data_IF_632231006537
#
_entry.id   IF_632231006537
#
_cell.length_a   1.000
_cell.length_b   1.000
_cell.length_c   1.000
_cell.angle_alpha   90.00
_cell.angle_beta   90.00
_cell.angle_gamma   90.00
#
_symmetry.space_group_name_H-M   'P 1'
#
loop_
_entity.id
_entity.type
_entity.pdbx_description
1 polymer ?
#
# COMPACT_ATOMS: atom_id res chain seq x y z
N UNK A 1 -38.38 6.15 -34.02
CA UNK A 1 -37.45 7.84 -33.45
C UNK A 1 -36.94 7.34 -31.83
N UNK A 2 -35.71 6.64 -31.84
CA UNK A 2 -35.08 6.34 -30.66
C UNK A 2 -34.56 7.80 -30.11
N UNK A 3 -35.25 7.68 -28.53
CA UNK A 3 -34.30 8.39 -27.75
C UNK A 3 -33.52 7.72 -27.18
N UNK A 4 -31.88 8.69 -27.82
CA UNK A 4 -30.38 8.24 -27.58
C UNK A 4 -30.60 8.48 -25.91
N UNK A 5 -30.63 8.12 -25.09
CA UNK A 5 -29.88 8.22 -23.17
C UNK A 5 -28.82 8.95 -23.26
N UNK A 6 -28.59 10.19 -23.52
CA UNK A 6 -27.21 10.60 -23.25
C UNK A 6 -26.77 10.81 -21.79
N UNK A 7 -25.94 9.65 -21.52
CA UNK A 7 -25.36 9.52 -19.93
C UNK A 7 -24.44 10.60 -20.23
N UNK A 8 -25.07 10.97 -19.34
CA UNK A 8 -23.75 12.33 -19.28
C UNK A 8 -22.56 12.14 -18.22
N UNK A 9 -21.86 12.01 -18.17
CA UNK A 9 -20.38 12.12 -17.51
C UNK A 9 -19.85 13.13 -18.14
N UNK A 10 -19.98 14.27 -17.34
CA UNK A 10 -18.97 15.75 -17.40
C UNK A 10 -20.07 16.61 -17.01
N UNK A 11 -19.65 17.17 -15.84
CA UNK A 11 -20.43 18.67 -15.52
C UNK A 11 -18.80 19.42 -15.55
N UNK A 12 -18.51 19.72 -16.38
CA UNK A 12 -17.29 20.90 -16.91
C UNK A 12 -16.95 22.17 -15.53
N UNK A 13 -15.74 21.71 -14.78
CA UNK A 13 -15.31 23.00 -14.07
C UNK A 13 -14.41 24.02 -14.62
N UNK A 14 -14.41 24.78 -14.77
CA UNK A 14 -13.56 25.75 -15.27
C UNK A 14 -12.38 25.99 -14.48
N UNK A 15 -10.99 26.14 -15.40
CA UNK A 15 -9.50 26.24 -14.68
C UNK A 15 -10.34 27.43 -14.12
N UNK A 16 -9.42 27.81 -12.99
CA UNK A 16 -8.55 28.73 -12.81
C UNK A 16 -7.03 28.55 -12.11
N UNK A 17 -6.35 28.48 -13.14
CA UNK A 17 -4.82 28.74 -11.87
C UNK A 17 -4.51 30.17 -11.50
N UNK A 18 -4.35 29.87 -10.02
CA UNK A 18 -3.29 30.86 -9.31
C UNK A 18 -2.54 29.73 -8.38
N UNK A 19 -1.60 29.50 -8.69
CA UNK A 19 -0.87 28.81 -7.58
C UNK A 19 -0.53 29.29 -6.22
N UNK A 20 -0.04 28.93 -5.17
CA UNK A 20 0.70 29.55 -4.06
C UNK A 20 2.60 29.13 -4.26
N UNK A 21 3.79 30.03 -4.10
CA UNK A 21 4.42 29.76 -3.79
C UNK A 21 4.66 29.31 -2.15
N UNK A 22 5.27 27.86 -1.85
CA UNK A 22 5.53 27.96 -0.61
C UNK A 22 6.95 27.54 -0.43
N UNK A 23 7.77 28.91 0.35
CA UNK A 23 8.98 29.04 0.51
C UNK A 23 9.04 27.92 2.21
N UNK A 24 10.21 26.93 2.02
CA UNK A 24 10.84 26.20 2.63
C UNK A 24 11.58 26.41 3.53
N UNK A 25 11.26 26.65 5.09
CA UNK A 25 12.58 27.32 6.23
C UNK A 25 12.48 26.04 7.02
N UNK A 26 13.79 25.49 6.98
CA UNK A 26 14.18 24.94 8.50
C UNK A 26 14.65 26.03 9.45
N UNK A 27 14.73 25.80 10.22
CA UNK A 27 15.65 25.78 11.50
C UNK A 27 15.08 26.09 13.12
N UNK A 28 15.64 24.75 14.05
CA UNK A 28 16.01 24.87 15.07
C UNK A 28 15.33 25.81 16.10
N UNK A 29 15.07 25.47 17.92
CA UNK A 29 15.08 26.34 18.35
C UNK A 29 16.70 25.75 19.66
N UNK A 30 16.98 26.64 20.05
CA UNK A 30 18.42 26.55 21.37
C UNK A 30 17.90 27.25 22.05
N UNK A 31 17.78 27.19 23.63
CA UNK A 31 18.35 27.67 24.52
C UNK A 31 18.01 27.37 25.95
N UNK A 32 18.86 27.53 26.73
CA UNK A 32 18.77 27.16 28.04
C UNK A 32 18.07 27.69 29.45
N UNK A 33 17.28 27.27 30.47
CA UNK A 33 17.73 27.85 31.44
C UNK A 33 17.72 27.08 32.49
N UNK A 34 18.67 27.27 33.57
CA UNK A 34 19.65 26.04 34.75
C UNK A 34 18.85 26.83 35.96
N UNK A 35 19.44 25.88 37.38
CA UNK A 35 19.20 26.39 38.49
C UNK A 35 17.72 25.72 39.35
N UNK A 36 18.03 24.74 40.14
CA UNK A 36 19.25 24.25 41.34
C UNK A 36 18.61 23.11 41.95
N UNK A 37 19.43 22.09 43.27
CA UNK A 37 18.75 21.12 43.32
C UNK A 37 18.49 21.03 44.97
N UNK A 38 17.57 20.07 45.41
CA UNK A 38 17.58 19.47 47.02
C UNK A 38 17.54 18.46 47.18
N UNK A 39 17.76 18.12 48.27
CA UNK A 39 18.30 16.35 49.29
C UNK A 39 17.04 15.33 48.92
N UNK A 40 17.33 14.76 49.03
CA UNK A 40 17.15 13.15 49.83
C UNK A 40 15.65 13.04 50.97
N UNK A 41 15.49 11.78 50.26
CA UNK A 41 15.04 10.89 51.86
C UNK A 41 14.62 9.26 51.41
N UNK A 42 15.44 8.67 51.61
CA UNK A 42 14.32 7.32 52.32
C UNK A 42 13.87 6.49 51.70
N UNK A 43 13.79 5.13 50.71
CA UNK A 43 14.12 4.33 50.88
C UNK A 43 13.22 3.27 51.18
N UNK A 44 13.06 2.06 49.58
CA UNK A 44 12.68 0.86 50.25
C UNK A 44 12.92 0.29 48.64
N UNK A 45 14.31 -0.81 49.32
CA UNK A 45 14.30 -2.18 48.32
C UNK A 45 13.76 -3.15 48.27
N UNK A 46 12.51 -2.81 47.35
CA UNK A 46 12.09 -4.34 46.54
C UNK A 46 12.92 -4.93 44.88
N UNK A 47 13.64 -6.03 45.93
CA UNK A 47 13.65 -6.53 44.55
C UNK A 47 12.66 -7.52 44.10
N UNK A 48 12.52 -7.61 42.88
CA UNK A 48 11.31 -8.37 41.82
C UNK A 48 11.85 -9.43 41.63
N UNK A 49 11.84 -10.87 42.38
CA UNK A 49 11.81 -12.01 41.85
C UNK A 49 10.72 -12.07 40.49
N UNK A 50 11.65 -12.04 39.17
CA UNK A 50 11.12 -12.13 38.19
C UNK A 50 11.29 -13.40 37.90
N UNK A 51 9.67 -14.37 37.45
CA UNK A 51 9.50 -15.14 37.22
C UNK A 51 9.96 -15.21 35.96
N UNK A 52 10.49 -16.00 35.27
CA UNK A 52 10.69 -16.37 33.88
C UNK A 52 10.16 -17.37 33.52
N UNK A 53 8.82 -16.88 33.13
CA UNK A 53 8.12 -17.56 32.04
C UNK A 53 7.26 -16.51 31.11
N UNK A 54 7.92 -16.12 30.51
CA UNK A 54 7.47 -15.64 29.08
C UNK A 54 7.09 -17.66 28.10
N UNK A 55 6.36 -17.20 28.87
CA UNK A 55 5.10 -17.67 27.53
C UNK A 55 5.26 -17.49 26.27
N UNK A 56 5.57 -17.49 25.30
CA UNK A 56 6.09 -17.06 23.76
C UNK A 56 3.99 -17.28 23.59
N UNK A 57 3.38 -15.91 24.16
CA UNK A 57 2.48 -15.53 23.13
C UNK A 57 2.77 -15.74 22.01
N UNK A 58 1.92 -16.52 21.11
CA UNK A 58 2.09 -16.77 19.55
C UNK A 58 0.63 -15.82 18.57
N UNK A 59 1.54 -14.97 18.35
CA UNK A 59 0.91 -13.40 17.65
C UNK A 59 0.17 -14.41 16.53
N UNK A 60 -0.90 -13.36 16.88
CA UNK A 60 -1.68 -13.92 15.73
C UNK A 60 -1.54 -13.60 14.14
N UNK A 61 -1.20 -14.81 13.12
CA UNK A 61 -0.64 -14.55 11.83
C UNK A 61 -1.29 -13.44 10.67
N UNK A 62 -0.82 -12.49 11.03
CA UNK A 62 -1.44 -10.54 9.88
C UNK A 62 -1.25 -12.18 8.00
N UNK A 63 -2.16 -11.45 6.80
CA UNK A 63 -2.03 -12.00 5.57
C UNK A 63 -1.58 -10.69 4.76
N UNK A 64 -0.68 -11.09 4.30
CA UNK A 64 -0.53 -9.99 3.14
C UNK A 64 -0.74 -10.58 1.57
N UNK A 65 -2.09 -10.21 1.21
CA UNK A 65 -2.04 -10.21 -0.14
C UNK A 65 -1.28 -9.12 -1.30
N UNK A 66 -0.08 -9.87 -1.75
CA UNK A 66 0.98 -9.44 -2.88
C UNK A 66 0.25 -10.02 -4.40
N UNK A 67 -0.08 -8.21 -4.76
CA UNK A 67 -0.85 -8.62 -6.04
C UNK A 67 0.98 -8.14 -7.01
N UNK A 68 0.80 -9.07 -8.11
CA UNK A 68 2.19 -8.74 -9.05
C UNK A 68 1.28 -8.47 -10.31
N UNK A 69 2.50 -7.37 -11.04
CA UNK A 69 1.63 -6.98 -12.59
C UNK A 69 2.58 -7.19 -13.36
N UNK A 70 3.60 -8.01 -13.76
CA UNK A 70 4.49 -8.20 -14.54
C UNK A 70 4.67 -9.33 -15.12
N UNK A 71 4.16 -9.32 -16.76
CA UNK A 71 3.84 -10.43 -17.84
C UNK A 71 5.08 -11.60 -17.98
N UNK A 72 6.36 -11.06 -17.22
CA UNK A 72 7.98 -11.67 -17.16
C UNK A 72 7.73 -12.52 -16.19
N UNK A 73 8.16 -13.61 -16.01
CA UNK A 73 8.19 -15.05 -14.75
C UNK A 73 9.77 -14.63 -14.62
N UNK A 74 10.71 -14.08 -14.87
CA UNK A 74 11.92 -13.76 -14.56
C UNK A 74 12.45 -11.95 -15.04
N UNK A 75 11.61 -12.06 -14.46
CA UNK A 75 10.97 -10.06 -14.03
C UNK A 75 11.86 -9.64 -12.64
N UNK A 76 12.39 -8.44 -12.79
CA UNK A 76 12.26 -8.06 -11.22
C UNK A 76 11.70 -8.00 -10.15
N UNK A 77 10.44 -7.36 -11.02
CA UNK A 77 9.18 -7.65 -9.90
C UNK A 77 9.13 -9.28 -9.02
N UNK A 78 8.98 -10.05 -9.98
CA UNK A 78 9.38 -11.26 -9.45
C UNK A 78 10.11 -11.56 -8.03
N UNK A 79 11.20 -10.99 -8.54
CA UNK A 79 12.03 -11.44 -7.78
C UNK A 79 11.78 -10.38 -6.32
N UNK A 80 11.25 -9.09 -6.70
CA UNK A 80 10.93 -8.15 -5.16
C UNK A 80 9.87 -9.36 -4.57
N UNK A 81 8.80 -10.10 -5.52
CA UNK A 81 7.55 -10.65 -4.73
C UNK A 81 8.17 -11.58 -4.61
N UNK A 82 9.19 -12.50 -4.78
CA UNK A 82 10.01 -13.66 -4.02
C UNK A 82 10.74 -12.92 -2.46
N UNK A 83 11.76 -12.10 -2.74
CA UNK A 83 12.03 -11.60 -1.64
C UNK A 83 11.08 -10.89 -0.49
N UNK A 84 9.98 -10.17 -0.84
CA UNK A 84 8.71 -10.09 0.08
C UNK A 84 8.42 -11.31 1.06
N UNK A 85 7.82 -11.88 -0.11
CA UNK A 85 7.17 -12.87 0.74
C UNK A 85 7.78 -14.00 1.43
N UNK A 86 9.34 -14.22 0.66
CA UNK A 86 10.17 -15.06 2.33
C UNK A 86 10.50 -14.11 3.39
N UNK A 87 10.53 -12.71 2.88
CA UNK A 87 10.61 -12.14 4.36
C UNK A 87 9.64 -12.12 5.43
N UNK A 88 8.47 -12.34 4.59
CA UNK A 88 6.74 -12.55 5.46
C UNK A 88 6.84 -13.26 6.17
N UNK A 89 6.83 -14.67 5.25
CA UNK A 89 6.93 -15.91 5.84
C UNK A 89 8.00 -16.75 7.03
N UNK A 90 9.20 -15.47 7.05
CA UNK A 90 10.48 -15.97 8.00
C UNK A 90 10.18 -15.12 8.87
N UNK A 91 8.63 -14.47 9.39
CA UNK A 91 8.59 -13.32 10.35
C UNK A 91 7.15 -14.21 10.84
N UNK A 92 6.75 -15.40 10.24
CA UNK A 92 5.75 -16.34 10.77
C UNK A 92 4.02 -15.40 10.52
N UNK A 93 4.42 -14.50 9.29
CA UNK A 93 3.29 -14.11 8.54
C UNK A 93 2.85 -14.77 7.27
N UNK A 94 1.77 -15.02 6.99
CA UNK A 94 1.12 -15.25 5.63
C UNK A 94 1.23 -14.38 4.55
N UNK A 95 1.75 -14.95 3.63
CA UNK A 95 2.30 -13.97 2.04
C UNK A 95 1.09 -14.85 0.82
N UNK A 96 0.09 -14.46 0.49
CA UNK A 96 -0.78 -14.78 -0.93
C UNK A 96 -0.51 -14.22 -2.02
N UNK A 97 0.64 -14.48 -3.12
CA UNK A 97 0.41 -14.23 -3.92
C UNK A 97 -0.77 -13.70 -5.14
N UNK A 98 -0.73 -13.05 -5.87
CA UNK A 98 -1.52 -13.34 -6.86
C UNK A 98 -1.04 -12.62 -8.13
N UNK A 99 -0.69 -13.27 -8.98
CA UNK A 99 0.10 -13.09 -10.38
C UNK A 99 -0.75 -12.68 -11.44
N UNK A 100 -1.06 -11.52 -12.02
CA UNK A 100 -2.39 -10.99 -12.71
C UNK A 100 -2.42 -11.47 -13.94
N UNK A 101 -0.78 -11.76 -14.47
CA UNK A 101 -0.69 -12.51 -15.96
C UNK A 101 -1.04 -13.67 -15.82
N UNK A 102 -0.05 -14.38 -15.26
CA UNK A 102 -0.01 -15.62 -14.45
C UNK A 102 -1.65 -16.83 -14.62
N UNK A 103 -2.93 -15.61 -13.83
CA UNK A 103 -3.88 -15.92 -13.60
C UNK A 103 -4.69 -15.47 -14.76
N UNK A 104 -4.21 -14.76 -16.15
CA UNK A 104 -5.07 -14.47 -17.37
C UNK A 104 -6.38 -13.52 -16.64
N UNK A 105 -5.94 -13.07 -15.56
CA UNK A 105 -6.77 -11.65 -15.36
C UNK A 105 -7.22 -10.67 -16.27
N UNK A 106 -8.92 -10.73 -16.65
CA UNK A 106 -9.13 -9.75 -17.75
C UNK A 106 -9.70 -8.28 -16.82
N UNK A 107 -8.86 -7.20 -17.24
CA UNK A 107 -8.75 -6.50 -17.06
C UNK A 107 -10.26 -5.45 -16.97
N UNK A 108 -10.85 -6.16 -18.09
CA UNK A 108 -11.66 -4.80 -18.56
C UNK A 108 -13.42 -5.02 -17.84
N UNK A 109 -13.23 -3.74 -16.84
CA UNK A 109 -14.39 -3.66 -16.40
C UNK A 109 -15.63 -3.81 -17.10
N UNK A 110 -16.62 -4.38 -16.81
CA UNK A 110 -17.78 -4.91 -17.71
C UNK A 110 -19.05 -3.65 -17.39
N UNK A 111 -20.32 -3.79 -18.35
CA UNK A 111 -21.27 -2.90 -18.12
C UNK A 111 -22.41 -3.13 -16.86
N UNK A 112 -22.20 -4.53 -16.47
CA UNK A 112 -22.67 -5.18 -14.88
C UNK A 112 -21.84 -5.16 -13.53
N UNK A 113 -20.34 -4.64 -13.80
CA UNK A 113 -19.83 -4.54 -12.91
C UNK A 113 -19.54 -2.98 -12.50
N UNK A 114 -20.45 -2.31 -12.84
CA UNK A 114 -20.24 -1.04 -12.44
C UNK A 114 -20.67 -0.78 -11.22
N UNK A 115 -19.43 0.32 -10.64
CA UNK A 115 -19.82 0.42 -9.07
C UNK A 115 -21.69 1.13 -8.70
N UNK A 116 -22.47 0.65 -7.66
CA UNK A 116 -23.42 1.34 -7.85
C UNK A 116 -24.96 0.77 -8.50
N UNK A 117 -24.99 -0.18 -8.94
CA UNK A 117 -25.94 -0.95 -9.64
C UNK A 117 -26.65 -1.36 -8.48
N UNK A 118 -28.31 -1.33 -8.73
CA UNK A 118 -28.70 -2.05 -7.29
C UNK A 118 -28.96 -3.66 -7.74
N UNK A 119 -28.55 -4.23 -8.73
CA UNK A 119 -28.41 -5.89 -8.69
C UNK A 119 -26.71 -5.96 -9.16
N UNK A 120 -25.91 -5.34 -8.90
CA UNK A 120 -24.25 -5.54 -8.99
C UNK A 120 -24.27 -6.87 -8.04
N UNK A 121 -23.28 -7.84 -9.26
CA UNK A 121 -22.82 -8.98 -8.25
C UNK A 121 -21.40 -9.27 -9.11
N UNK A 122 -20.11 -9.53 -8.33
CA UNK A 122 -18.92 -10.16 -8.73
C UNK A 122 -19.44 -11.00 -9.50
N UNK A 123 -18.31 -10.96 -10.90
CA UNK A 123 -18.15 -12.12 -11.17
C UNK A 123 -17.07 -13.16 -10.85
N UNK A 124 -17.29 -14.16 -11.44
CA UNK A 124 -16.56 -15.61 -10.30
C UNK A 124 -15.09 -15.23 -10.19
N UNK A 125 -14.30 -14.77 -11.20
CA UNK A 125 -12.73 -14.31 -11.47
C UNK A 125 -12.93 -13.27 -9.57
N UNK A 126 -13.82 -12.06 -10.01
CA UNK A 126 -13.80 -11.19 -9.26
C UNK A 126 -14.43 -11.36 -7.50
N UNK A 127 -14.87 -12.46 -7.30
CA UNK A 127 -15.11 -12.89 -6.24
C UNK A 127 -14.10 -13.62 -5.47
N UNK A 128 -13.62 -14.30 -6.27
CA UNK A 128 -12.20 -15.33 -5.35
C UNK A 128 -11.06 -13.79 -5.20
N UNK A 129 -11.25 -12.76 -5.71
CA UNK A 129 -10.18 -11.67 -5.52
C UNK A 129 -10.78 -11.03 -4.32
N UNK A 130 -11.93 -11.00 -4.09
CA UNK A 130 -12.59 -10.11 -3.39
C UNK A 130 -12.39 -10.72 -1.96
N UNK A 131 -12.41 -12.19 -2.17
CA UNK A 131 -11.72 -13.09 -0.80
C UNK A 131 -10.76 -13.03 -0.45
N UNK A 132 -9.78 -12.86 -1.35
CA UNK A 132 -8.22 -12.65 -0.73
C UNK A 132 -8.03 -11.15 -0.16
N UNK A 133 -8.99 -10.45 -0.79
CA UNK A 133 -8.80 -8.74 -0.19
C UNK A 133 -9.43 -8.83 0.91
N UNK A 134 -10.23 -9.52 1.90
CA UNK A 134 -11.15 -9.44 2.27
C UNK A 134 -10.38 -10.26 4.01
N UNK A 135 -9.78 -11.20 3.25
CA UNK A 135 -8.96 -11.76 4.75
C UNK A 135 -7.32 -11.33 4.59
N UNK A 136 -7.04 -10.44 3.68
CA UNK A 136 -5.30 -9.40 3.76
C UNK A 136 -5.46 -8.51 5.31
N UNK A 137 -4.87 -8.62 5.67
CA UNK A 137 -4.39 -7.58 6.89
C UNK A 137 -3.40 -6.30 5.94
N UNK A 138 -2.91 -6.69 4.99
CA UNK A 138 -2.06 -5.25 4.05
C UNK A 138 -2.51 -5.94 2.57
N UNK A 139 -2.58 -5.07 1.83
CA UNK A 139 -2.73 -4.96 -0.21
C UNK A 139 -1.00 -4.65 -0.22
N UNK A 140 -0.24 -5.47 -1.09
CA UNK A 140 0.73 -4.96 -1.85
C UNK A 140 0.61 -5.03 -2.90
N UNK A 141 1.10 -3.86 -3.80
CA UNK A 141 1.15 -3.75 -5.13
C UNK A 141 2.98 -4.11 -5.47
N UNK A 142 3.38 -4.57 -6.86
CA UNK A 142 4.04 -4.91 -7.34
C UNK A 142 4.18 -4.89 -8.59
N UNK A 143 4.74 -4.11 -9.28
CA UNK A 143 4.53 -3.52 -10.70
C UNK A 143 5.69 -2.81 -11.27
N UNK A 144 5.76 -2.60 -12.94
CA UNK A 144 6.58 -1.80 -13.38
C UNK A 144 5.64 -0.30 -13.39
N UNK A 145 6.54 0.83 -13.41
CA UNK A 145 6.04 1.94 -14.50
C UNK A 145 5.68 1.36 -15.78
N UNK A 146 4.49 1.65 -16.44
CA UNK A 146 4.69 2.19 -18.01
C UNK A 146 3.95 3.40 -18.34
N UNK A 147 4.26 3.96 -19.69
CA UNK A 147 4.00 5.34 -19.45
C UNK A 147 3.46 6.05 -18.37
N UNK A 148 4.18 6.21 -17.19
CA UNK A 148 3.85 6.75 -16.13
C UNK A 148 3.26 6.37 -14.87
N UNK A 149 2.64 5.17 -15.60
CA UNK A 149 1.13 4.73 -14.50
C UNK A 149 1.21 3.03 -14.19
N UNK A 150 0.65 2.13 -13.64
CA UNK A 150 1.04 0.57 -13.61
C UNK A 150 0.38 0.61 -14.85
N UNK A 151 0.69 -1.23 -15.45
CA UNK A 151 0.13 -2.16 -16.34
C UNK A 151 -1.32 -2.10 -16.47
N UNK A 152 -1.40 -1.73 -17.36
CA UNK A 152 -3.32 -2.16 -17.56
C UNK A 152 -3.98 -2.81 -17.11
N UNK A 153 -3.20 -3.87 -16.55
CA UNK A 153 -3.86 -5.35 -15.83
C UNK A 153 -3.89 -5.08 -14.54
N UNK A 154 -2.87 -4.34 -13.95
CA UNK A 154 -3.31 -4.03 -12.76
C UNK A 154 -3.91 -2.68 -12.37
N UNK A 155 -4.08 -1.86 -13.52
CA UNK A 155 -5.22 -0.85 -13.22
C UNK A 155 -6.92 -1.23 -13.03
N UNK A 156 -6.92 -2.48 -14.63
CA UNK A 156 -8.42 -3.00 -14.56
C UNK A 156 -8.63 -4.19 -12.74
N UNK A 157 -7.62 -4.48 -12.29
CA UNK A 157 -7.55 -5.19 -11.30
C UNK A 157 -8.25 -4.16 -9.92
N UNK A 158 -7.59 -2.88 -9.70
CA UNK A 158 -8.04 -1.71 -8.99
C UNK A 158 -9.54 -1.46 -9.61
N UNK A 159 -9.99 -1.31 -10.53
CA UNK A 159 -11.55 -0.92 -10.69
C UNK A 159 -12.39 -2.01 -10.61
N UNK A 160 -11.82 -3.00 -10.78
CA UNK A 160 -12.70 -4.47 -11.06
C UNK A 160 -12.93 -5.17 -9.45
N UNK A 161 -11.73 -5.26 -8.98
CA UNK A 161 -11.43 -5.72 -7.24
C UNK A 161 -11.84 -5.16 -6.20
N UNK A 162 -10.62 -4.02 -6.26
CA UNK A 162 -10.29 -3.38 -5.40
C UNK A 162 -11.85 -1.76 -5.26
N UNK A 163 -12.19 -1.18 -6.18
CA UNK A 163 -13.48 -0.96 -6.15
C UNK A 163 -14.62 -1.01 -6.75
N UNK A 164 -14.70 -2.68 -6.40
CA UNK A 164 -16.01 -3.46 -6.42
C UNK A 164 -16.88 -2.61 -5.53
N UNK A 165 -18.16 -2.43 -6.00
CA UNK A 165 -19.62 -2.43 -5.76
C UNK A 165 -19.36 -0.80 -4.94
N UNK A 166 -17.92 0.03 -5.21
CA UNK A 166 -17.92 1.11 -4.40
C UNK A 166 -17.82 2.36 -5.12
N UNK A 167 -19.51 3.11 -4.76
CA UNK A 167 -19.60 4.51 -5.53
C UNK A 167 -18.56 5.51 -5.61
N UNK A 168 -18.59 6.21 -6.36
CA UNK A 168 -18.06 8.01 -6.20
C UNK A 168 -18.77 8.49 -5.12
N UNK A 169 -19.79 8.33 -4.51
CA UNK A 169 -20.62 9.10 -3.46
C UNK A 169 -19.52 8.50 -2.37
N UNK A 170 -19.54 6.81 -2.43
CA UNK A 170 -18.52 6.64 -1.22
C UNK A 170 -17.43 6.97 -0.84
N UNK A 171 -16.98 7.09 -1.50
CA UNK A 171 -15.57 7.79 -2.48
C UNK A 171 -15.22 9.58 -1.30
N UNK A 172 -16.19 10.22 -1.93
CA UNK A 172 -16.86 11.63 -1.92
C UNK A 172 -17.10 11.59 -0.85
N UNK A 173 -17.91 10.79 0.22
CA UNK A 173 -18.33 10.56 1.55
C UNK A 173 -17.16 10.12 2.34
N UNK A 174 -16.01 9.85 1.87
CA UNK A 174 -14.86 9.12 3.09
C UNK A 174 -15.39 8.07 3.42
N UNK A 175 -16.47 7.18 3.24
CA UNK A 175 -17.06 5.83 3.59
C UNK A 175 -15.99 4.95 4.06
N UNK A 176 -15.09 4.84 3.15
CA UNK A 176 -13.96 3.45 3.18
C UNK A 176 -14.72 2.56 2.21
N UNK A 177 -14.05 1.80 1.79
CA UNK A 177 -14.25 0.21 1.05
C UNK A 177 -14.22 -0.33 1.60
N UNK A 178 -15.16 -1.55 1.92
CA UNK A 178 -15.54 -2.58 2.70
C UNK A 178 -14.38 -3.93 2.23
N UNK A 179 -14.14 -4.01 3.47
CA UNK A 179 -12.77 -5.31 3.14
C UNK A 179 -11.43 -4.40 2.28
N UNK A 180 -10.86 -2.94 2.44
CA UNK A 180 -10.11 -2.48 2.34
C UNK A 180 -9.70 -1.54 3.46
N UNK A 181 -10.75 -1.00 4.02
CA UNK A 181 -10.80 0.28 4.98
C UNK A 181 -10.12 -0.20 6.48
N UNK A 182 -8.81 0.38 6.70
CA UNK A 182 -8.57 0.09 7.87
C UNK A 182 -7.02 -0.37 7.23
N UNK A 183 -6.82 -1.09 5.96
CA UNK A 183 -5.53 -1.93 6.13
C UNK A 183 -4.34 -0.76 5.16
N UNK A 184 -3.59 -1.18 6.04
CA UNK A 184 -2.53 -0.47 5.39
C UNK A 184 -1.75 -0.68 3.66
N UNK A 185 -1.79 0.14 2.63
CA UNK A 185 -1.19 -0.15 1.26
C UNK A 185 0.40 0.21 1.35
N UNK A 186 0.82 -1.02 0.50
CA UNK A 186 2.50 -0.82 -0.21
C UNK A 186 2.60 -0.91 -1.46
N UNK A 187 3.29 -0.20 -1.94
CA UNK A 187 3.65 -0.31 -3.48
C UNK A 187 5.33 -0.36 -3.64
N UNK A 188 5.57 -1.54 -4.42
CA UNK A 188 6.50 -1.51 -4.87
C UNK A 188 6.23 -1.61 -6.30
N UNK A 189 7.48 -0.15 -7.14
CA UNK A 189 7.26 0.10 -8.45
C UNK A 189 8.79 -0.07 -9.07
N UNK A 190 8.80 -0.43 -9.71
CA UNK A 190 10.28 -0.32 -11.24
C UNK A 190 9.80 0.20 -12.22
N UNK A 191 11.42 1.01 -12.72
CA UNK A 191 11.41 1.84 -13.70
C UNK A 191 12.68 1.90 -14.27
N UNK A 192 12.79 1.84 -15.54
CA UNK A 192 14.42 1.61 -16.34
C UNK A 192 15.16 3.00 -16.20
N UNK A 193 13.87 3.88 -15.90
CA UNK A 193 14.25 5.75 -15.84
C UNK A 193 15.29 5.91 -14.50
N UNK A 194 16.35 6.68 -14.48
CA UNK A 194 16.60 7.21 -13.21
C UNK A 194 15.86 8.13 -12.21
N UNK A 195 16.16 8.01 -11.11
CA UNK A 195 15.00 8.77 -10.33
C UNK A 195 15.22 10.51 -9.66
N UNK A 196 16.38 10.65 -10.67
CA UNK A 196 16.39 12.44 -11.12
C UNK A 196 15.43 13.01 -12.04
N UNK A 197 15.85 11.93 -13.25
CA UNK A 197 14.68 11.91 -14.67
C UNK A 197 13.27 11.80 -13.90
N UNK A 198 12.73 11.02 -13.38
CA UNK A 198 11.05 10.67 -12.83
C UNK A 198 11.15 11.99 -12.05
N UNK A 199 11.78 12.47 -11.34
CA UNK A 199 11.92 13.55 -10.29
C UNK A 199 11.38 14.81 -10.92
N UNK A 200 12.56 15.18 -12.03
CA UNK A 200 12.32 16.43 -12.62
C UNK A 200 11.31 16.53 -13.63
N UNK A 201 10.78 15.14 -14.33
CA UNK A 201 9.72 15.13 -14.58
C UNK A 201 8.21 15.45 -14.02
N UNK A 202 8.37 15.66 -12.34
CA UNK A 202 6.99 15.14 -12.08
C UNK A 202 6.20 14.35 -11.76
N UNK A 203 7.07 12.51 -12.24
CA UNK A 203 6.44 11.60 -12.13
C UNK A 203 6.16 11.07 -10.69
N UNK A 204 7.80 10.83 -9.91
CA UNK A 204 7.43 10.55 -8.63
C UNK A 204 6.20 11.15 -7.50
N UNK A 205 5.68 12.70 -8.03
CA UNK A 205 4.91 13.07 -7.24
C UNK A 205 3.22 12.69 -8.01
N UNK A 206 3.57 12.66 -9.35
CA UNK A 206 1.72 12.25 -9.93
C UNK A 206 1.48 10.95 -9.60
N UNK A 207 2.57 9.91 -9.42
CA UNK A 207 2.44 8.56 -8.97
C UNK A 207 1.76 8.49 -7.80
N UNK A 208 2.45 9.10 -6.69
CA UNK A 208 2.10 9.22 -5.28
C UNK A 208 0.91 9.83 -5.22
N UNK A 209 0.51 10.70 -5.47
CA UNK A 209 -0.74 11.63 -5.33
C UNK A 209 -2.23 10.29 -6.44
N UNK A 210 -1.71 9.98 -7.50
CA UNK A 210 -2.49 9.20 -7.90
C UNK A 210 -2.65 7.81 -8.05
N UNK A 211 -2.21 7.11 -7.12
CA UNK A 211 -1.76 5.48 -6.91
C UNK A 211 -2.08 5.37 -5.09
N UNK A 212 -0.98 5.88 -4.66
CA UNK A 212 -1.21 5.99 -3.66
C UNK A 212 -1.87 6.57 -3.04
N UNK A 213 -2.10 7.78 -2.86
CA UNK A 213 -2.35 8.92 -1.76
C UNK A 213 -4.05 8.29 -2.20
N UNK A 214 -4.51 8.76 -3.60
CA UNK A 214 -5.73 8.56 -3.76
C UNK A 214 -6.51 7.11 -3.70
N UNK A 215 -5.80 6.07 -3.81
CA UNK A 215 -6.20 4.90 -3.41
C UNK A 215 -6.32 4.66 -1.60
N UNK A 216 -5.15 5.52 -0.84
CA UNK A 216 -5.60 5.28 0.58
C UNK A 216 -6.42 6.39 1.14
N UNK A 217 -6.71 7.14 0.74
CA UNK A 217 -7.69 8.45 1.19
C UNK A 217 -9.13 7.77 0.53
N UNK A 218 -8.98 7.57 -0.75
CA UNK A 218 -10.69 7.14 -1.36
C UNK A 218 -11.17 5.49 -1.03
N UNK A 219 -10.06 4.77 -0.66
CA UNK A 219 -10.76 3.41 0.03
C UNK A 219 -10.39 3.30 1.59
N UNK A 220 -10.45 4.42 2.15
CA UNK A 220 -10.24 4.83 4.01
C UNK A 220 -9.07 3.45 4.24
N UNK A 221 -8.15 3.62 3.82
CA UNK A 221 -7.32 2.56 4.28
C UNK A 221 -6.15 3.26 5.41
N UNK A 222 -5.23 2.74 6.16
CA UNK A 222 -4.79 2.93 6.94
C UNK A 222 -3.58 3.72 6.92
N UNK A 223 -3.07 3.97 6.15
CA UNK A 223 -1.81 4.17 5.26
C UNK A 223 -1.38 4.01 4.35
N UNK A 224 -0.44 4.54 3.45
CA UNK A 224 0.32 4.40 2.39
C UNK A 224 2.03 4.52 1.98
N UNK A 225 2.78 3.23 1.40
CA UNK A 225 3.78 3.65 1.51
C UNK A 225 4.59 2.99 0.26
N UNK A 226 5.13 3.78 -0.21
CA UNK A 226 5.87 2.87 -1.59
C UNK A 226 7.53 3.09 -1.73
N UNK A 227 7.66 1.70 -2.29
CA UNK A 227 9.17 1.90 -2.67
C UNK A 227 9.18 1.82 -4.27
N UNK A 228 9.84 3.34 -4.73
CA UNK A 228 10.06 3.37 -6.19
C UNK A 228 11.43 2.80 -6.31
N UNK A 229 11.96 1.70 -7.20
CA UNK A 229 12.78 1.13 -7.63
C UNK A 229 13.15 1.48 -9.05
N UNK A 230 14.35 2.55 -8.87
CA UNK A 230 15.01 3.01 -10.33
C UNK A 230 15.91 1.95 -10.91
N UNK A 231 16.12 2.97 -11.97
CA UNK A 231 17.29 2.27 -13.55
C UNK A 231 17.40 0.36 -13.01
N UNK A 232 16.11 -0.04 -13.25
CA UNK A 232 16.09 -1.54 -13.61
C UNK A 232 15.90 -1.62 -15.10
N UNK A 233 17.19 -2.10 -15.38
CA UNK A 233 17.33 -2.07 -16.85
C UNK A 233 18.06 -3.67 -17.21
N UNK A 234 18.01 -3.95 -18.44
CA UNK A 234 18.91 -5.31 -18.69
C UNK A 234 19.95 -6.15 -18.19
N UNK A 235 21.31 -4.84 -17.90
CA UNK A 235 22.41 -4.92 -17.47
C UNK A 235 22.23 -4.20 -15.78
N UNK A 236 21.50 -4.32 -15.52
CA UNK A 236 21.68 -4.12 -13.64
C UNK A 236 22.39 -4.93 -13.12
N UNK A 237 23.45 -4.44 -11.99
CA UNK A 237 24.69 -5.08 -11.55
C UNK A 237 23.74 -5.95 -10.45
N UNK A 238 24.18 -7.06 -10.07
CA UNK A 238 24.35 -7.73 -9.18
C UNK A 238 24.01 -7.21 -7.54
N UNK A 239 24.81 -6.19 -7.40
CA UNK A 239 25.38 -5.65 -5.90
C UNK A 239 24.16 -4.48 -5.69
N UNK A 240 23.62 -3.91 -7.25
CA UNK A 240 22.58 -2.57 -7.09
C UNK A 240 21.00 -3.68 -6.69
N UNK A 241 20.93 -4.56 -7.42
CA UNK A 241 20.27 -5.43 -7.30
C UNK A 241 19.85 -6.20 -5.92
N UNK A 242 20.95 -6.39 -5.40
CA UNK A 242 20.88 -7.00 -3.87
C UNK A 242 20.37 -5.83 -3.31
N UNK A 243 20.97 -4.75 -3.40
CA UNK A 243 20.95 -3.24 -2.41
C UNK A 243 19.27 -3.18 -2.27
N UNK A 244 18.66 -3.62 -4.05
CA UNK A 244 17.32 -3.42 -3.74
C UNK A 244 16.35 -3.91 -3.55
N UNK A 245 17.21 -5.48 -3.47
CA UNK A 245 16.02 -6.57 -2.45
C UNK A 245 16.28 -6.40 -1.18
N UNK A 246 17.09 -6.05 -0.73
CA UNK A 246 17.19 -5.49 1.33
C UNK A 246 16.44 -4.35 1.18
N UNK A 247 16.56 -3.12 0.30
CA UNK A 247 15.21 -2.87 0.87
C UNK A 247 13.92 -3.18 1.03
N UNK A 248 13.50 -4.33 0.14
CA UNK A 248 12.37 -5.07 0.13
C UNK A 248 12.26 -5.73 1.41
N UNK A 249 13.02 -6.67 1.64
CA UNK A 249 13.31 -7.07 2.58
C UNK A 249 12.61 -6.43 4.34
N UNK A 250 13.60 -5.50 4.13
CA UNK A 250 13.82 -4.43 5.29
C UNK A 250 11.91 -3.88 4.90
N UNK A 251 11.45 -3.35 4.28
CA UNK A 251 10.09 -2.98 4.26
C UNK A 251 9.09 -4.22 4.87
N UNK A 252 9.46 -5.43 3.84
CA UNK A 252 8.70 -6.45 4.83
C UNK A 252 8.36 -6.42 6.20
N UNK A 253 9.96 -6.46 6.79
CA UNK A 253 9.93 -6.76 7.92
C UNK A 253 9.43 -5.81 8.94
N UNK A 254 9.64 -4.51 8.64
CA UNK A 254 8.73 -3.57 9.43
C UNK A 254 7.10 -3.56 9.66
N UNK A 255 6.90 -3.73 8.17
CA UNK A 255 5.21 -4.37 7.82
C UNK A 255 4.79 -4.73 8.67
N UNK A 256 5.60 -6.30 8.97
CA UNK A 256 5.01 -7.50 10.07
C UNK A 256 5.28 -6.89 11.20
N UNK A 257 6.15 -5.80 11.88
CA UNK A 257 6.12 -5.92 13.38
C UNK A 257 5.04 -4.56 13.73
N UNK A 258 5.08 -4.45 12.52
CA UNK A 258 3.76 -2.57 12.82
C UNK A 258 2.56 -3.55 12.72
N UNK A 259 2.20 -4.28 12.35
CA UNK A 259 1.40 -5.02 12.36
C UNK A 259 1.26 -5.78 13.50
N UNK A 260 1.93 -6.81 13.85
CA UNK A 260 2.36 -7.33 15.40
C UNK A 260 2.17 -5.98 16.67
N UNK A 261 2.50 -5.17 16.60
CA UNK A 261 1.81 -3.96 17.36
C UNK A 261 0.60 -3.51 17.01
N UNK A 262 -0.03 -3.52 16.25
CA UNK A 262 -1.49 -2.94 16.51
C UNK A 262 -2.53 -4.50 17.20
N UNK A 263 -2.02 -5.75 16.89
CA UNK A 263 -2.69 -6.66 17.36
C UNK A 263 -2.88 -6.79 18.92
N UNK A 264 -0.97 -6.24 19.38
CA UNK A 264 -1.04 -6.31 20.82
C UNK A 264 -2.08 -5.15 21.46
N UNK A 265 -2.24 -3.86 20.88
CA UNK A 265 -2.91 -2.97 20.96
C UNK A 265 -4.62 -3.09 21.79
N UNK A 266 -5.27 -3.96 20.46
CA UNK A 266 -6.14 -4.64 20.24
C UNK A 266 -6.73 -6.01 21.24
N UNK A 267 -5.57 -6.18 21.71
CA UNK A 267 -5.91 -7.55 22.58
C UNK A 267 -5.76 -6.77 23.92
N UNK A 268 -4.90 -5.83 24.35
CA UNK A 268 -4.87 -4.69 25.49
C UNK A 268 -6.24 -4.08 25.58
N UNK A 269 -6.66 -3.56 24.76
CA UNK A 269 -7.70 -2.78 24.80
C UNK A 269 -9.16 -3.39 25.36
N UNK A 270 -9.85 -4.97 25.05
CA UNK A 270 -10.54 -5.76 24.83
C UNK A 270 -10.93 -6.27 26.13
#
# INVERSE_FOLDING_TARGET
MEHARVCLIAEAVPYFCAGPQYNYAYLAPASRSMMRPAQSCWGVTMTPTMNTNISKTQTARSTHLVICANPSPASFDTAIVDAYSAEVRDRGHKAVVRNLYALGFDPVLKEDERPGQSQWAPRADVAEELDHVRDADVIVLVYPIWYGMPPAILKGYIDRVLGANYSFRAVHDQRGQTGLAGKPLLSFSTSGLPLDWLSERGQVLSLREILDVYLWRGFGMKQSEHVMIESVVPNMSTAYATTQLDRVRHTAARTCAMLENTLLVEVYES
#
